data_IF_184635921895
#
_entry.id   IF_184635921895
#
_cell.length_a   1.000
_cell.length_b   1.000
_cell.length_c   1.000
_cell.angle_alpha   90.00
_cell.angle_beta   90.00
_cell.angle_gamma   90.00
#
_symmetry.space_group_name_H-M   'P 1'
#
loop_
_entity.id
_entity.type
_entity.pdbx_description
1 polymer ?
#
# COMPACT_ATOMS: atom_id res chain seq x y z
N UNK A 1 -25.02 -17.36 16.62
CA UNK A 1 -24.44 -16.35 16.73
C UNK A 1 -25.01 -15.55 15.43
N UNK A 2 -25.94 -14.18 15.64
CA UNK A 2 -25.89 -13.59 14.96
C UNK A 2 -25.13 -12.79 13.59
N UNK A 3 -24.96 -12.69 12.26
CA UNK A 3 -24.19 -12.17 11.54
C UNK A 3 -24.67 -11.03 11.78
N UNK A 4 -24.12 -9.50 12.43
CA UNK A 4 -25.06 -8.42 11.51
C UNK A 4 -24.18 -8.02 10.52
N UNK A 5 -25.48 -7.54 9.83
CA UNK A 5 -24.97 -7.46 8.48
C UNK A 5 -25.33 -5.63 8.65
N UNK A 6 -23.37 -5.33 8.29
CA UNK A 6 -23.20 -3.76 8.50
C UNK A 6 -23.82 -3.09 7.61
N UNK A 7 -24.90 -2.51 8.18
CA UNK A 7 -26.21 -1.67 6.85
C UNK A 7 -25.55 -0.77 6.39
N UNK A 8 -25.01 -1.23 5.10
CA UNK A 8 -24.68 0.18 3.97
C UNK A 8 -25.68 1.35 3.87
N UNK A 9 -24.91 2.10 4.36
CA UNK A 9 -25.48 3.42 4.74
C UNK A 9 -25.12 4.60 3.33
N UNK A 10 -25.75 4.89 2.50
CA UNK A 10 -25.50 5.33 1.47
C UNK A 10 -25.10 7.27 2.32
N UNK A 11 -24.38 7.51 1.98
CA UNK A 11 -23.49 8.59 2.60
C UNK A 11 -23.97 9.40 1.34
N UNK A 12 -25.34 10.03 1.38
CA UNK A 12 -25.78 11.39 0.57
C UNK A 12 -25.54 12.34 0.94
N UNK A 13 -24.81 13.15 2.12
CA UNK A 13 -24.41 13.95 2.38
C UNK A 13 -23.51 13.89 3.77
N UNK A 14 -22.44 15.04 3.43
CA UNK A 14 -21.49 15.56 4.48
C UNK A 14 -22.32 15.93 5.65
N UNK A 15 -22.29 14.98 6.42
CA UNK A 15 -22.20 15.99 7.96
C UNK A 15 -22.08 17.42 8.40
N UNK A 16 -23.00 18.40 8.76
CA UNK A 16 -22.89 19.86 8.99
C UNK A 16 -21.49 19.47 10.15
N UNK A 17 -21.09 18.75 11.16
CA UNK A 17 -20.31 18.87 12.63
C UNK A 17 -19.05 18.92 11.52
N UNK A 18 -18.93 17.53 10.89
CA UNK A 18 -17.62 17.57 9.78
C UNK A 18 -17.62 18.41 8.47
N UNK A 19 -18.59 19.30 8.73
CA UNK A 19 -17.77 20.57 7.53
C UNK A 19 -17.11 21.65 8.50
N UNK A 20 -18.13 21.83 9.65
CA UNK A 20 -17.68 22.41 10.93
C UNK A 20 -16.05 22.75 11.07
N UNK A 21 -16.12 20.73 11.92
CA UNK A 21 -14.74 20.89 12.01
C UNK A 21 -13.93 20.96 10.98
N UNK A 22 -13.89 21.17 9.88
CA UNK A 22 -13.01 20.61 8.60
C UNK A 22 -13.13 22.42 8.65
N UNK A 23 -13.67 23.57 8.77
CA UNK A 23 -13.87 25.11 8.45
C UNK A 23 -14.20 25.34 7.52
N UNK A 24 -15.09 24.51 6.76
CA UNK A 24 -16.19 24.77 5.34
C UNK A 24 -17.33 24.96 5.32
N UNK A 25 -18.40 25.10 6.63
CA UNK A 25 -19.69 25.27 7.31
C UNK A 25 -19.94 26.54 6.32
N UNK A 26 -19.26 27.19 6.43
CA UNK A 26 -18.89 28.84 6.25
C UNK A 26 -18.70 29.34 5.09
N UNK A 27 -18.60 28.11 3.73
CA UNK A 27 -17.66 28.28 2.36
C UNK A 27 -18.93 28.22 1.88
N UNK A 28 -19.24 29.46 0.89
CA UNK A 28 -20.52 29.26 -0.86
C UNK A 28 -20.04 28.76 -1.50
N UNK A 29 -18.67 28.08 -2.06
CA UNK A 29 -18.65 27.17 -3.35
C UNK A 29 -17.30 26.21 -2.67
N UNK A 30 -17.92 24.90 -2.53
CA UNK A 30 -16.61 24.30 -2.24
C UNK A 30 -16.26 23.25 -3.47
N UNK A 31 -14.89 23.02 -3.43
CA UNK A 31 -14.12 21.54 -4.38
C UNK A 31 -14.33 20.67 -3.42
N UNK A 32 -14.76 19.35 -4.89
CA UNK A 32 -14.80 18.48 -4.66
C UNK A 32 -14.06 17.19 -5.79
N UNK A 33 -12.64 16.89 -5.18
CA UNK A 33 -11.76 16.19 -5.78
C UNK A 33 -12.49 15.11 -5.31
N UNK A 34 -12.43 13.83 -6.78
CA UNK A 34 -12.53 12.30 -6.52
C UNK A 34 -11.40 11.88 -6.84
N UNK A 35 -10.45 10.87 -6.08
CA UNK A 35 -9.42 10.57 -6.06
C UNK A 35 -9.66 8.73 -5.67
N UNK A 36 -8.77 7.62 -6.16
CA UNK A 36 -9.32 6.35 -5.80
C UNK A 36 -9.75 6.16 -4.39
N UNK A 37 -10.98 5.88 -4.25
CA UNK A 37 -11.25 5.44 -2.66
C UNK A 37 -11.16 6.70 -2.13
N UNK A 38 -11.32 8.12 -2.22
CA UNK A 38 -10.93 8.80 -1.46
C UNK A 38 -11.83 10.16 -2.02
N UNK A 39 -12.67 11.15 -1.58
CA UNK A 39 -13.11 11.97 -2.00
C UNK A 39 -12.27 13.06 -0.94
N UNK A 40 -11.48 14.39 -1.53
CA UNK A 40 -11.44 15.39 -0.92
C UNK A 40 -12.30 16.43 -0.96
N UNK A 41 -12.83 17.05 -0.43
CA UNK A 41 -13.28 18.31 0.08
C UNK A 41 -13.01 19.85 0.71
N UNK A 42 -12.74 20.89 -0.53
CA UNK A 42 -11.95 21.95 -0.09
C UNK A 42 -12.89 23.13 -0.57
N UNK A 43 -12.59 24.55 0.10
CA UNK A 43 -12.68 25.40 -0.43
C UNK A 43 -12.37 25.64 -1.95
N UNK A 44 -13.47 26.10 -2.84
CA UNK A 44 -13.04 25.90 -4.31
C UNK A 44 -11.74 26.77 -4.55
N UNK A 45 -11.32 27.81 -3.82
CA UNK A 45 -10.44 28.84 -4.12
C UNK A 45 -9.45 28.99 -2.83
N UNK A 46 -8.29 29.28 -2.84
CA UNK A 46 -7.81 28.76 -1.49
C UNK A 46 -6.14 30.12 -1.69
N UNK A 47 -5.97 30.70 -1.05
CA UNK A 47 -4.82 31.14 -0.92
C UNK A 47 -3.71 30.13 -0.71
N UNK A 48 -1.95 30.84 -0.96
CA UNK A 48 -1.30 29.58 -0.78
C UNK A 48 -0.78 29.34 0.64
N UNK A 49 -0.68 29.92 1.39
CA UNK A 49 -0.71 29.62 2.76
C UNK A 49 -1.78 28.60 3.54
N UNK A 50 -2.81 28.73 2.76
CA UNK A 50 -3.69 27.55 3.35
C UNK A 50 -3.67 26.26 2.36
N UNK A 51 -3.73 26.63 0.92
CA UNK A 51 -3.07 25.49 0.57
C UNK A 51 -1.86 24.60 1.00
N UNK A 52 -0.74 25.11 1.40
CA UNK A 52 0.45 24.35 2.30
C UNK A 52 -0.18 23.89 3.45
N UNK A 53 -0.64 24.96 4.37
CA UNK A 53 -1.42 24.61 5.41
C UNK A 53 -2.12 22.75 5.38
N UNK A 54 -3.20 22.75 4.51
CA UNK A 54 -3.94 21.96 3.52
C UNK A 54 -2.52 20.26 3.79
N UNK A 55 -1.64 20.66 2.51
CA UNK A 55 -0.80 20.03 2.63
C UNK A 55 -0.14 19.11 3.55
N UNK A 56 0.50 19.87 4.68
CA UNK A 56 0.65 19.82 5.62
C UNK A 56 -0.39 18.68 6.69
N UNK A 57 -1.24 18.95 6.62
CA UNK A 57 -2.48 17.97 7.08
C UNK A 57 -2.78 16.67 6.48
N UNK A 58 -2.60 17.01 4.98
CA UNK A 58 -2.69 15.77 4.50
C UNK A 58 -1.34 14.38 4.60
N UNK A 59 -0.58 15.17 4.41
CA UNK A 59 0.61 14.53 4.95
C UNK A 59 1.23 13.86 6.32
N UNK A 60 0.69 14.29 7.26
CA UNK A 60 0.18 14.21 8.69
C UNK A 60 -0.37 12.80 8.92
N UNK A 61 -1.71 13.33 7.87
CA UNK A 61 -2.47 12.00 7.94
C UNK A 61 -2.27 10.78 7.49
N UNK A 62 -1.46 10.63 5.89
CA UNK A 62 -0.71 9.68 5.49
C UNK A 62 -0.10 8.86 6.48
N UNK A 63 1.00 9.86 7.14
CA UNK A 63 2.05 9.63 8.09
C UNK A 63 1.42 8.47 9.31
N UNK A 64 0.84 8.95 9.85
CA UNK A 64 -0.25 8.42 10.75
C UNK A 64 -0.74 6.74 10.12
N UNK A 65 -1.23 7.17 8.84
CA UNK A 65 -1.86 5.55 7.86
C UNK A 65 -0.90 4.65 7.87
N UNK A 66 0.64 5.22 6.97
CA UNK A 66 1.43 4.59 7.43
C UNK A 66 2.08 3.75 8.60
N UNK A 67 1.96 4.74 9.80
CA UNK A 67 2.35 4.11 10.94
C UNK A 67 1.44 3.23 11.40
N UNK A 68 0.43 2.92 11.36
CA UNK A 68 -0.64 2.08 11.56
C UNK A 68 0.04 0.88 10.78
N UNK A 69 -0.01 0.59 9.33
CA UNK A 69 0.50 -0.50 8.68
C UNK A 69 1.66 -1.07 8.91
N UNK A 70 2.67 -0.31 9.31
CA UNK A 70 4.48 -0.50 9.95
C UNK A 70 3.95 -1.30 11.38
N UNK A 71 3.36 -0.86 12.20
CA UNK A 71 2.82 -1.52 13.66
C UNK A 71 2.44 -2.63 13.38
N UNK A 72 1.99 -3.32 12.11
CA UNK A 72 1.75 -4.49 11.70
C UNK A 72 2.67 -5.30 11.65
N UNK A 73 3.54 -4.51 10.72
CA UNK A 73 4.78 -5.20 10.19
C UNK A 73 5.66 -5.45 11.31
N UNK A 74 5.95 -4.86 12.21
CA UNK A 74 7.14 -4.68 13.03
C UNK A 74 8.09 -4.45 12.79
N UNK A 75 9.15 -4.92 13.51
CA UNK A 75 10.80 -4.45 13.07
C UNK A 75 11.22 -5.71 12.01
N UNK A 76 12.11 -4.95 11.49
CA UNK A 76 13.04 -6.23 10.36
C UNK A 76 14.09 -7.09 11.26
N UNK A 77 14.24 -7.94 10.21
CA UNK A 77 15.23 -9.12 10.85
C UNK A 77 16.86 -8.40 10.66
N UNK A 78 17.40 -8.53 11.24
CA UNK A 78 19.28 -7.92 11.83
C UNK A 78 20.20 -8.17 9.79
N UNK A 79 19.40 -9.18 9.08
CA UNK A 79 19.97 -9.58 7.70
C UNK A 79 19.55 -8.25 6.83
N UNK A 80 18.19 -7.53 7.13
CA UNK A 80 17.50 -6.99 6.31
C UNK A 80 17.84 -5.68 6.47
N UNK A 81 18.70 -5.56 7.65
CA UNK A 81 18.96 -3.66 7.86
C UNK A 81 19.34 -2.90 7.03
N UNK A 82 20.24 -3.70 6.41
CA UNK A 82 21.22 -2.83 5.52
C UNK A 82 20.60 -2.91 3.89
N UNK A 83 19.09 -3.82 3.25
CA UNK A 83 18.47 -3.38 2.05
C UNK A 83 18.43 -2.22 2.34
N UNK A 84 18.54 -1.42 1.13
CA UNK A 84 18.16 -0.26 -0.19
C UNK A 84 16.41 -0.99 -0.42
N UNK A 85 15.88 0.22 -1.01
CA UNK A 85 14.94 0.00 -1.90
C UNK A 85 15.05 -0.60 -3.20
N UNK A 86 16.24 -0.65 -3.94
CA UNK A 86 16.66 -0.90 -4.98
C UNK A 86 16.74 -2.56 -4.56
N UNK A 87 17.39 -3.03 -3.31
CA UNK A 87 17.60 -4.21 -3.41
C UNK A 87 16.55 -5.14 -2.99
N UNK A 88 15.23 -4.44 -2.47
CA UNK A 88 14.12 -5.07 -2.10
C UNK A 88 13.02 -5.38 -3.13
N UNK A 89 13.24 -4.49 -4.61
CA UNK A 89 13.19 -4.36 -5.87
C UNK A 89 13.27 -5.15 -6.96
N UNK A 90 15.25 -5.45 -6.50
CA UNK A 90 15.65 -6.59 -7.31
C UNK A 90 15.26 -7.97 -7.71
N UNK A 91 14.39 -8.10 -8.71
CA UNK A 91 14.13 -9.18 -9.48
C UNK A 91 15.33 -10.12 -9.26
N UNK A 92 15.50 -11.10 -8.39
CA UNK A 92 16.24 -12.90 -7.81
C UNK A 92 15.94 -12.90 -9.65
N UNK A 93 17.29 -13.19 -10.51
CA UNK A 93 17.30 -13.57 -11.42
C UNK A 93 17.14 -15.00 -11.48
N UNK A 94 16.39 -16.30 -10.96
CA UNK A 94 16.46 -17.24 -11.05
C UNK A 94 16.11 -17.60 -12.49
N UNK A 95 17.63 -17.89 -13.07
CA UNK A 95 17.32 -19.19 -14.26
C UNK A 95 16.85 -20.55 -14.19
N UNK A 96 15.02 -20.73 -14.41
CA UNK A 96 15.44 -22.09 -14.36
C UNK A 96 15.22 -22.82 -15.66
N UNK A 97 16.05 -23.77 -15.66
CA UNK A 97 16.15 -24.54 -17.07
C UNK A 97 14.55 -25.18 -17.72
N UNK A 98 15.01 -25.16 -19.04
CA UNK A 98 14.10 -25.10 -19.68
C UNK A 98 13.33 -26.61 -19.67
N UNK A 99 13.98 -27.63 -19.54
CA UNK A 99 13.52 -28.67 -19.02
C UNK A 99 12.16 -28.85 -17.84
N UNK A 100 12.87 -28.25 -16.89
CA UNK A 100 12.01 -28.49 -15.63
C UNK A 100 11.30 -27.28 -15.87
N UNK A 101 11.32 -26.20 -16.78
CA UNK A 101 9.87 -25.73 -16.53
C UNK A 101 9.01 -25.86 -17.30
N UNK A 102 9.29 -26.93 -18.47
CA UNK A 102 8.50 -27.62 -19.64
C UNK A 102 7.74 -28.76 -18.74
N UNK A 103 8.43 -29.79 -17.99
CA UNK A 103 7.81 -30.53 -16.96
C UNK A 103 6.97 -29.91 -16.01
N UNK A 104 7.46 -28.96 -14.96
CA UNK A 104 6.39 -28.11 -14.68
C UNK A 104 5.22 -27.20 -14.97
N UNK A 105 4.76 -27.04 -16.41
CA UNK A 105 4.23 -26.53 -17.07
C UNK A 105 3.90 -25.39 -17.42
N UNK A 106 5.21 -24.52 -16.54
CA UNK A 106 5.64 -22.94 -16.66
C UNK A 106 6.11 -22.36 -18.16
N UNK A 107 5.18 -21.61 -18.39
CA UNK A 107 5.13 -20.69 -19.80
C UNK A 107 6.77 -20.12 -19.01
N UNK A 108 7.63 -19.58 -20.22
CA UNK A 108 9.14 -19.12 -20.83
C UNK A 108 9.05 -17.88 -20.29
N UNK A 109 7.78 -17.04 -20.45
CA UNK A 109 7.11 -14.99 -19.94
C UNK A 109 6.49 -15.15 -18.90
N UNK A 110 6.60 -16.24 -18.09
CA UNK A 110 5.38 -16.36 -16.58
C UNK A 110 6.23 -15.70 -15.55
N UNK A 111 5.50 -14.76 -14.84
CA UNK A 111 6.30 -14.65 -13.65
C UNK A 111 6.23 -15.69 -12.44
N UNK A 112 7.70 -15.66 -12.25
CA UNK A 112 7.84 -16.64 -11.21
C UNK A 112 7.72 -16.49 -9.36
N UNK A 113 7.25 -17.05 -8.65
CA UNK A 113 7.23 -17.26 -7.22
C UNK A 113 8.04 -17.79 -6.44
N UNK A 114 8.61 -17.59 -5.77
CA UNK A 114 9.80 -18.61 -4.73
C UNK A 114 9.27 -18.45 -3.74
N UNK A 115 9.09 -19.76 -2.60
CA UNK A 115 8.80 -20.11 -1.79
C UNK A 115 10.05 -21.18 -1.19
N UNK A 116 10.28 -21.35 0.70
CA UNK A 116 10.81 -22.15 0.95
C UNK A 116 9.78 -23.15 1.78
N UNK A 117 9.92 -24.11 1.62
CA UNK A 117 9.46 -25.12 2.26
C UNK A 117 10.32 -26.65 3.00
N UNK A 118 10.83 -26.50 4.23
CA UNK A 118 11.89 -27.52 4.39
C UNK A 118 12.94 -27.36 4.38
N UNK A 119 13.36 -26.35 4.10
CA UNK A 119 14.74 -26.28 3.36
C UNK A 119 15.21 -25.94 2.33
N UNK A 120 14.28 -26.80 1.20
CA UNK A 120 13.75 -26.73 -0.32
C UNK A 120 13.33 -25.21 -0.81
N UNK A 121 14.04 -24.88 -2.32
CA UNK A 121 13.47 -23.78 -2.82
C UNK A 121 12.78 -24.40 -3.92
N UNK A 122 11.37 -24.04 -3.54
CA UNK A 122 10.57 -24.32 -5.06
C UNK A 122 10.14 -22.68 -5.29
N UNK A 123 10.19 -23.28 -6.77
CA UNK A 123 10.00 -22.05 -8.00
C UNK A 123 9.02 -22.32 -8.78
N UNK A 124 7.80 -21.38 -9.04
CA UNK A 124 6.67 -21.95 -9.51
C UNK A 124 6.05 -20.93 -10.65
N UNK A 125 4.90 -20.64 -11.39
CA UNK A 125 4.61 -19.79 -12.05
C UNK A 125 3.60 -19.15 -11.07
N UNK A 126 4.10 -17.63 -10.67
CA UNK A 126 3.40 -17.11 -10.12
C UNK A 126 1.73 -16.29 -10.21
N UNK A 127 0.82 -16.72 -9.53
CA UNK A 127 -0.76 -16.45 -10.08
C UNK A 127 -0.52 -15.23 -10.34
N UNK A 128 -0.83 -15.18 -11.64
CA UNK A 128 -1.19 -13.66 -12.54
C UNK A 128 -2.16 -12.75 -11.79
N UNK A 129 -1.74 -12.04 -11.59
CA UNK A 129 -2.39 -11.00 -10.44
C UNK A 129 -2.12 -11.04 -9.19
N UNK A 130 -1.31 -11.51 -8.36
CA UNK A 130 -1.03 -11.55 -7.02
C UNK A 130 -0.29 -10.01 -6.98
N UNK A 131 -0.69 -9.06 -5.99
CA UNK A 131 -0.01 -7.69 -6.05
C UNK A 131 1.33 -7.96 -5.33
N UNK A 132 2.38 -7.40 -5.33
CA UNK A 132 3.87 -7.66 -4.45
C UNK A 132 4.08 -6.22 -4.13
N UNK A 133 5.66 -6.45 -3.55
CA UNK A 133 6.35 -5.19 -3.21
C UNK A 133 6.64 -4.24 -4.29
N UNK A 134 6.76 -4.41 -5.45
CA UNK A 134 6.68 -4.05 -7.33
C UNK A 134 5.40 -3.26 -7.32
N UNK A 135 4.16 -3.21 -6.62
CA UNK A 135 3.32 -2.76 -7.23
C UNK A 135 2.62 -1.40 -5.71
N UNK A 136 4.14 -1.46 -4.97
CA UNK A 136 4.33 -0.56 -3.39
C UNK A 136 3.94 0.89 -4.25
N UNK A 137 4.14 2.09 -3.61
CA UNK A 137 4.70 3.61 -4.16
C UNK A 137 6.35 3.16 -3.09
N UNK A 138 7.04 3.70 -4.33
CA UNK A 138 8.64 4.08 -3.85
C UNK A 138 8.64 4.24 -2.67
N UNK A 139 8.33 5.14 -2.36
CA UNK A 139 8.27 6.61 -0.86
C UNK A 139 7.87 5.41 0.05
N UNK A 140 6.90 4.30 0.03
CA UNK A 140 6.38 3.54 0.93
C UNK A 140 8.20 2.11 1.14
N UNK A 141 8.20 2.10 0.28
CA UNK A 141 9.18 0.82 0.67
C UNK A 141 10.29 1.92 1.22
N UNK A 142 10.52 3.24 0.77
CA UNK A 142 11.55 3.85 1.66
C UNK A 142 11.40 4.08 2.74
N UNK A 143 10.05 4.48 3.51
CA UNK A 143 9.46 4.74 4.48
C UNK A 143 10.14 3.40 5.25
N UNK A 144 9.77 2.15 5.33
CA UNK A 144 10.22 0.60 5.37
C UNK A 144 11.48 0.51 5.90
N UNK A 145 12.50 0.67 4.64
CA UNK A 145 13.62 0.50 4.93
C UNK A 145 14.74 1.82 5.61
N UNK A 146 13.95 2.94 5.52
CA UNK A 146 14.62 4.16 5.92
C UNK A 146 14.04 3.93 7.55
N UNK A 147 13.15 2.66 8.28
CA UNK A 147 13.08 2.91 9.49
C UNK A 147 13.26 1.30 9.84
N UNK A 148 13.83 0.84 9.22
CA UNK A 148 14.25 -0.59 9.64
C UNK A 148 12.86 -1.69 9.91
N UNK A 149 12.08 -1.66 9.17
CA UNK A 149 10.44 -2.19 9.20
C UNK A 149 10.58 -3.73 8.23
N UNK A 150 9.67 -4.81 8.83
CA UNK A 150 9.51 -6.01 7.80
C UNK A 150 8.86 -5.89 6.95
N UNK A 151 9.74 -5.67 5.24
CA UNK A 151 9.02 -6.13 4.40
C UNK A 151 8.15 -7.19 3.53
N UNK A 152 8.78 -8.69 4.58
CA UNK A 152 8.21 -9.34 4.37
C UNK A 152 6.98 -9.51 4.63
N UNK A 153 6.84 -9.04 6.00
CA UNK A 153 5.56 -9.05 6.36
C UNK A 153 4.35 -8.13 5.60
N UNK A 154 5.24 -7.17 5.05
CA UNK A 154 4.17 -6.37 3.95
C UNK A 154 3.97 -7.27 2.94
N UNK A 155 4.44 -7.38 2.14
CA UNK A 155 4.41 -8.56 1.43
C UNK A 155 3.44 -9.45 1.80
N UNK A 156 4.01 -9.99 2.59
CA UNK A 156 2.48 -11.56 3.18
C UNK A 156 1.09 -10.47 3.32
N UNK A 157 0.74 -9.29 3.22
CA UNK A 157 -0.55 -8.87 3.70
C UNK A 157 -0.92 -8.47 1.93
N UNK A 158 -0.31 -8.09 0.95
CA UNK A 158 -0.36 -7.88 -0.17
C UNK A 158 -1.07 -9.26 -0.81
N UNK A 159 -0.59 -10.33 -0.51
CA UNK A 159 -1.21 -11.77 -1.11
C UNK A 159 -3.04 -12.04 -0.47
N UNK A 160 -3.29 -11.42 0.56
CA UNK A 160 -4.49 -11.66 1.29
C UNK A 160 -5.86 -11.20 0.58
#
# INVERSE_FOLDING_TARGET
>A
MKTEAKKKTRLSTVPEAALEEAGLAKETILAAIPMDGVVLVTKDSMPIVELLQMLDRLNLYAAEMLTAVAAECGPCEKADEALTVEDVLEECEVTIPAWAREQAGIPENAKLACFVDDGDVIVGEAEACTPDLADVPQYVLKFFVDNHLNLRALDDMLGV
#
